data_IF_491203098548
#
_entry.id   IF_491203098548
#
_cell.length_a   1.000
_cell.length_b   1.000
_cell.length_c   1.000
_cell.angle_alpha   90.00
_cell.angle_beta   90.00
_cell.angle_gamma   90.00
#
_symmetry.space_group_name_H-M   'P 1'
#
loop_
_entity.id
_entity.type
_entity.pdbx_description
1 polymer ?
#
# COMPACT_ATOMS: atom_id res chain seq x y z
N UNK A 1 -11.76 -14.25 21.34
CA UNK A 1 -12.31 -13.37 20.60
C UNK A 1 -12.87 -12.29 21.35
N UNK A 2 -12.19 -11.89 22.93
CA UNK A 2 -12.22 -11.21 24.18
C UNK A 2 -11.39 -9.84 23.95
N UNK A 3 -10.68 -9.49 22.71
CA UNK A 3 -9.99 -8.25 23.08
C UNK A 3 -10.61 -6.79 24.00
N UNK A 4 -10.03 -6.62 24.48
CA UNK A 4 -10.06 -5.22 24.95
C UNK A 4 -9.41 -4.39 24.41
N UNK A 5 -10.44 -2.93 24.24
CA UNK A 5 -9.90 -1.85 23.95
C UNK A 5 -8.32 -0.94 24.46
N UNK A 6 -7.66 -0.32 23.51
CA UNK A 6 -6.21 -0.01 24.35
C UNK A 6 -6.43 1.18 23.93
N UNK A 7 -6.56 1.94 24.80
CA UNK A 7 -6.86 3.60 25.02
C UNK A 7 -5.42 4.20 24.51
N UNK A 8 -5.94 5.09 24.22
CA UNK A 8 -4.68 6.04 23.27
C UNK A 8 -4.68 7.55 23.39
N UNK A 9 -3.58 8.28 23.84
CA UNK A 9 -4.12 10.02 23.73
C UNK A 9 -4.63 10.61 22.54
N UNK A 10 -5.25 11.68 22.73
CA UNK A 10 -5.51 12.53 21.48
C UNK A 10 -4.95 12.90 20.74
N UNK A 11 -3.64 13.73 21.24
CA UNK A 11 -2.36 13.83 20.62
C UNK A 11 -1.27 13.25 19.94
N UNK A 12 -1.48 12.00 19.82
CA UNK A 12 -0.25 10.95 19.40
C UNK A 12 -0.24 10.62 18.27
N UNK A 13 0.93 10.98 17.83
CA UNK A 13 1.14 9.93 16.11
C UNK A 13 0.33 8.69 15.99
N UNK A 14 -0.27 8.78 14.95
CA UNK A 14 -0.76 7.33 14.75
C UNK A 14 -0.10 5.88 14.87
N UNK A 15 0.54 5.32 15.60
CA UNK A 15 1.60 3.89 14.76
C UNK A 15 1.28 3.53 14.14
N UNK A 16 2.10 3.19 13.23
CA UNK A 16 1.98 2.41 12.12
C UNK A 16 2.46 1.21 11.85
N UNK A 17 2.35 -0.37 11.80
CA UNK A 17 2.41 -1.43 12.10
C UNK A 17 3.34 -1.90 10.90
N UNK A 18 4.73 -1.93 11.18
CA UNK A 18 5.40 -2.21 9.95
C UNK A 18 6.02 -3.94 9.34
N UNK A 19 4.95 -4.88 10.06
CA UNK A 19 4.72 -5.94 9.82
C UNK A 19 4.23 -6.81 8.71
N UNK A 20 5.59 -7.59 8.30
CA UNK A 20 5.68 -8.17 6.57
C UNK A 20 4.90 -8.90 6.88
N UNK A 21 3.56 -10.14 5.90
CA UNK A 21 3.14 -11.35 6.04
C UNK A 21 4.05 -12.12 5.21
N UNK A 22 3.76 -13.45 5.33
CA UNK A 22 4.00 -14.07 4.04
C UNK A 22 2.43 -15.10 3.88
N UNK A 23 3.08 -15.01 2.48
CA UNK A 23 2.02 -15.24 1.50
C UNK A 23 1.74 -17.26 1.68
N UNK A 24 0.80 -17.67 1.52
CA UNK A 24 0.27 -18.82 1.17
C UNK A 24 1.47 -19.36 -0.66
N UNK A 25 1.33 -20.51 -0.81
CA UNK A 25 1.81 -20.47 -2.25
C UNK A 25 0.97 -20.34 -2.97
N UNK A 26 1.18 -20.64 -4.48
CA UNK A 26 0.51 -20.04 -5.48
C UNK A 26 -0.89 -21.05 -5.66
N UNK A 27 -2.02 -20.95 -6.57
CA UNK A 27 -2.28 -20.13 -7.20
C UNK A 27 -2.55 -18.70 -5.93
N UNK A 28 -2.83 -17.56 -6.26
CA UNK A 28 -3.18 -16.51 -5.69
C UNK A 28 -4.43 -16.03 -6.45
N UNK A 29 -5.26 -15.54 -5.69
CA UNK A 29 -6.71 -14.29 -6.02
C UNK A 29 -6.16 -13.56 -7.06
N UNK A 30 -4.79 -12.46 -6.62
CA UNK A 30 -4.71 -11.56 -7.58
C UNK A 30 -2.78 -12.36 -7.81
N UNK A 31 -2.19 -11.40 -8.47
CA UNK A 31 -1.09 -11.30 -8.97
C UNK A 31 -0.49 -10.17 -8.19
N UNK A 32 -0.51 -9.94 -6.63
CA UNK A 32 0.06 -9.31 -5.81
C UNK A 32 1.63 -8.95 -6.10
N UNK A 33 2.84 -9.44 -6.68
CA UNK A 33 3.98 -9.59 -7.08
C UNK A 33 4.44 -8.51 -8.51
N UNK A 34 3.34 -7.98 -8.86
CA UNK A 34 3.26 -6.65 -9.60
C UNK A 34 3.14 -5.44 -9.40
N UNK A 35 4.02 -4.49 -10.20
CA UNK A 35 4.50 -3.37 -9.54
C UNK A 35 3.26 -2.28 -9.31
N UNK A 36 2.30 -2.75 -10.63
CA UNK A 36 0.97 -1.94 -9.88
C UNK A 36 0.28 -1.65 -9.03
N UNK A 37 0.15 -2.62 -7.79
CA UNK A 37 0.07 -2.50 -6.87
C UNK A 37 0.49 -1.87 -5.47
N UNK A 38 2.36 -1.98 -5.56
CA UNK A 38 2.91 -1.29 -4.72
C UNK A 38 2.64 -1.29 -3.31
N UNK A 39 2.48 -2.90 -2.96
CA UNK A 39 2.41 -3.39 -1.83
C UNK A 39 3.71 -3.59 -1.64
N UNK A 40 3.96 -3.59 0.32
CA UNK A 40 5.56 -2.84 0.81
C UNK A 40 5.04 -4.14 1.92
N UNK A 41 4.02 -4.76 2.23
CA UNK A 41 3.87 -5.38 3.00
C UNK A 41 4.05 -6.59 3.43
N UNK A 42 4.50 -7.60 1.89
CA UNK A 42 4.15 -8.38 1.78
C UNK A 42 5.79 -9.31 1.64
N UNK A 43 6.16 -10.19 2.24
CA UNK A 43 7.31 -10.94 1.85
C UNK A 43 7.26 -11.93 0.91
N UNK A 44 7.93 -11.18 -0.41
CA UNK A 44 7.81 -12.19 -1.36
C UNK A 44 8.85 -13.32 -1.35
N UNK A 45 9.04 -14.40 -0.99
CA UNK A 45 9.50 -15.68 -0.84
C UNK A 45 9.51 -16.71 -2.52
N UNK A 46 10.07 -15.91 -3.37
CA UNK A 46 9.83 -15.56 -4.78
C UNK A 46 11.15 -15.94 -5.42
N UNK A 47 11.51 -17.18 -6.30
CA UNK A 47 12.64 -17.25 -6.81
C UNK A 47 12.87 -15.86 -7.84
N UNK A 48 14.08 -14.87 -8.01
CA UNK A 48 14.16 -14.25 -8.83
C UNK A 48 13.34 -14.14 -10.32
N UNK A 49 13.79 -15.11 -10.77
CA UNK A 49 12.88 -15.30 -12.52
C UNK A 49 11.62 -14.22 -12.70
N UNK A 50 10.90 -14.98 -11.28
CA UNK A 50 9.45 -15.24 -11.11
C UNK A 50 9.36 -12.94 -10.67
N UNK A 51 9.96 -12.72 -10.13
CA UNK A 51 10.36 -11.29 -9.51
C UNK A 51 10.50 -10.11 -11.33
N UNK A 52 11.82 -10.95 -11.58
CA UNK A 52 11.78 -10.03 -12.98
C UNK A 52 11.19 -10.20 -13.82
N UNK A 53 9.86 -11.32 -14.37
CA UNK A 53 9.33 -11.13 -14.54
C UNK A 53 7.21 -10.73 -14.66
N UNK A 54 8.12 -10.04 -13.07
CA UNK A 54 6.83 -9.30 -12.62
C UNK A 54 6.77 -7.89 -12.96
N UNK A 55 7.98 -7.17 -12.85
CA UNK A 55 9.22 -5.78 -13.09
C UNK A 55 8.77 -5.77 -14.39
N UNK A 56 9.08 -6.69 -15.57
CA UNK A 56 8.67 -6.03 -16.66
C UNK A 56 7.15 -4.98 -16.88
N UNK A 57 6.66 -5.28 -15.80
CA UNK A 57 4.71 -4.93 -15.76
C UNK A 57 4.79 -3.42 -14.95
N UNK A 58 6.06 -3.15 -14.47
CA UNK A 58 6.65 -1.87 -14.02
C UNK A 58 6.07 -0.71 -14.66
N UNK A 59 5.90 0.49 -14.23
CA UNK A 59 5.28 1.86 -15.75
C UNK A 59 6.09 2.91 -14.42
N UNK A 60 7.37 2.90 -14.76
CA UNK A 60 8.12 4.05 -14.41
C UNK A 60 7.69 5.37 -14.23
N UNK A 61 7.45 6.31 -15.82
CA UNK A 61 6.45 6.67 -15.98
C UNK A 61 5.59 7.85 -15.19
N UNK A 62 4.60 6.78 -14.42
CA UNK A 62 3.31 7.21 -14.03
C UNK A 62 3.65 8.01 -12.37
N UNK A 63 4.78 7.54 -11.98
CA UNK A 63 5.24 7.93 -10.74
C UNK A 63 5.51 9.42 -11.12
N UNK A 64 5.98 9.95 -12.41
CA UNK A 64 5.98 11.81 -12.84
C UNK A 64 4.79 12.21 -14.06
N UNK A 65 4.10 11.71 -13.53
CA UNK A 65 2.57 11.72 -14.95
C UNK A 65 1.79 12.82 -13.93
N UNK A 66 1.92 13.92 -13.50
CA UNK A 66 1.90 15.18 -12.33
C UNK A 66 0.23 15.39 -13.09
N UNK A 67 -0.42 15.41 -14.09
CA UNK A 67 -1.69 15.86 -14.91
C UNK A 67 -2.82 14.18 -13.77
N UNK A 68 -2.35 13.17 -13.70
CA UNK A 68 -3.21 12.22 -12.80
C UNK A 68 -3.12 12.49 -11.59
N UNK A 69 -2.48 13.21 -10.54
CA UNK A 69 -2.71 13.69 -9.29
C UNK A 69 -4.20 14.21 -9.42
N UNK A 70 -4.58 14.21 -8.33
CA UNK A 70 -6.22 15.06 -7.77
C UNK A 70 -5.47 15.65 -6.88
N UNK A 71 -5.54 17.20 -6.84
CA UNK A 71 -5.66 18.08 -5.80
C UNK A 71 -7.00 18.81 -5.02
N UNK A 72 -6.70 18.18 -4.48
CA UNK A 72 -7.73 18.11 -3.12
C UNK A 72 -7.98 19.10 -1.86
N UNK A 73 -6.86 20.13 -1.94
CA UNK A 73 -6.77 21.12 -1.03
C UNK A 73 -7.58 21.90 -1.00
N UNK A 74 -8.48 22.69 -1.99
CA UNK A 74 -9.39 23.56 -2.09
C UNK A 74 -10.45 23.25 -1.19
N UNK A 75 -11.20 21.48 -1.60
CA UNK A 75 -12.31 20.91 -1.08
C UNK A 75 -12.26 20.22 0.39
N UNK A 76 -10.80 19.87 0.45
CA UNK A 76 -10.52 20.16 1.86
C UNK A 76 -10.96 20.88 2.73
N UNK A 77 -10.54 22.00 2.19
CA UNK A 77 -11.05 23.64 3.19
C UNK A 77 -12.26 24.23 2.82
N UNK A 78 -12.55 23.74 2.14
CA UNK A 78 -14.30 23.82 2.45
C UNK A 78 -15.27 23.03 2.85
N UNK A 79 -14.95 21.80 3.04
CA UNK A 79 -15.16 20.78 4.05
C UNK A 79 -15.28 20.76 5.92
N UNK A 80 -13.97 21.89 5.51
CA UNK A 80 -13.58 22.03 7.12
C UNK A 80 -14.45 22.98 7.55
N UNK A 81 -14.86 23.91 7.09
CA UNK A 81 -15.63 24.79 7.30
C UNK A 81 -17.48 25.10 6.89
N UNK A 82 -17.68 24.07 6.55
CA UNK A 82 -18.94 23.97 6.67
C UNK A 82 -19.52 22.88 8.03
#
# INVERSE_FOLDING_TARGET
VNMKPVPRMDHEEIPVNKVQVRMKPKPWSKRWERPKYNIKGIKFELPEHKMQAAQKWSQPWLEFDMLREYDTSKIEEKIRKE
#
